data_IF_468748741113
#
_entry.id   IF_468748741113
#
_cell.length_a   1.000
_cell.length_b   1.000
_cell.length_c   1.000
_cell.angle_alpha   90.00
_cell.angle_beta   90.00
_cell.angle_gamma   90.00
#
_symmetry.space_group_name_H-M   'P 1'
#
loop_
_entity.id
_entity.type
_entity.pdbx_description
1 polymer ?
#
# COMPACT_ATOMS: atom_id res chain seq x y z
N UNK A 1 -25.50 -5.34 0.82
CA UNK A 1 -24.92 -6.55 1.91
C UNK A 1 -24.30 -7.34 0.48
N UNK A 2 -23.08 -7.36 0.72
CA UNK A 2 -21.82 -8.64 0.26
C UNK A 2 -22.68 -9.73 0.57
N UNK A 3 -22.24 -10.95 -0.36
CA UNK A 3 -22.49 -11.96 -0.16
C UNK A 3 -21.16 -13.04 0.02
N UNK A 4 -20.05 -12.19 0.63
CA UNK A 4 -19.21 -12.45 1.08
C UNK A 4 -18.70 -13.19 2.31
N UNK A 5 -18.20 -14.67 2.65
CA UNK A 5 -18.04 -15.03 3.84
C UNK A 5 -17.56 -14.49 4.94
N UNK A 6 -16.36 -13.34 4.87
CA UNK A 6 -15.85 -12.57 5.90
C UNK A 6 -16.28 -11.38 5.50
N UNK A 7 -17.86 -10.71 5.71
CA UNK A 7 -18.49 -9.39 5.57
C UNK A 7 -18.43 -8.88 7.03
N UNK A 8 -18.06 -7.73 7.28
CA UNK A 8 -18.64 -6.69 8.50
C UNK A 8 -20.20 -6.42 8.12
N UNK A 9 -20.65 -6.52 9.26
CA UNK A 9 -21.83 -6.56 9.06
C UNK A 9 -22.58 -5.39 10.00
N UNK A 10 -21.82 -4.92 10.79
CA UNK A 10 -21.81 -3.81 12.19
C UNK A 10 -21.16 -2.88 11.66
N UNK A 11 -21.28 -1.80 11.72
CA UNK A 11 -20.28 -0.10 11.63
C UNK A 11 -19.03 -0.71 11.69
N UNK A 12 -17.85 0.42 10.92
CA UNK A 12 -16.49 -0.67 10.80
C UNK A 12 -16.21 0.01 12.59
N UNK A 13 -15.01 -0.88 13.12
CA UNK A 13 -14.34 -1.09 14.30
C UNK A 13 -13.27 -1.48 13.77
N UNK A 14 -11.89 -0.84 14.49
CA UNK A 14 -10.69 -1.68 14.44
C UNK A 14 -10.38 -3.21 14.78
N UNK A 15 -10.96 -3.23 16.54
CA UNK A 15 -11.10 -4.34 16.96
C UNK A 15 -12.00 -5.81 16.28
N UNK A 16 -12.99 -5.60 15.62
CA UNK A 16 -13.99 -6.24 15.22
C UNK A 16 -13.03 -6.93 13.47
N UNK A 17 -12.49 -5.56 13.05
CA UNK A 17 -11.49 -5.75 11.65
C UNK A 17 -10.64 -6.64 11.92
N UNK A 18 -9.85 -6.69 13.07
CA UNK A 18 -8.66 -6.97 13.64
C UNK A 18 -8.92 -8.90 13.55
N UNK A 19 -10.53 -9.39 14.44
CA UNK A 19 -10.80 -10.17 14.47
C UNK A 19 -11.18 -11.10 12.87
N UNK A 20 -11.98 -10.28 12.05
CA UNK A 20 -12.11 -10.72 10.92
C UNK A 20 -11.06 -11.06 10.03
N UNK A 21 -10.06 -10.44 10.02
CA UNK A 21 -8.52 -10.46 9.58
C UNK A 21 -8.31 -12.08 10.32
N UNK A 22 -7.91 -11.74 11.38
CA UNK A 22 -7.51 -13.10 12.01
C UNK A 22 -8.48 -14.36 11.58
N UNK A 23 -9.23 -14.44 11.40
CA UNK A 23 -10.69 -15.52 11.48
C UNK A 23 -10.11 -15.67 9.81
N UNK A 24 -9.87 -14.78 8.71
CA UNK A 24 -10.14 -14.92 7.52
C UNK A 24 -8.59 -16.01 7.20
N UNK A 25 -7.25 -15.37 7.92
CA UNK A 25 -6.19 -15.69 7.49
C UNK A 25 -5.78 -17.10 8.13
N UNK A 26 -6.68 -17.76 9.16
CA UNK A 26 -6.77 -19.11 10.12
C UNK A 26 -7.34 -19.82 9.13
N UNK A 27 -8.97 -19.28 9.28
CA UNK A 27 -9.45 -20.20 8.12
C UNK A 27 -9.09 -20.51 6.72
N UNK A 28 -8.26 -19.56 6.25
CA UNK A 28 -7.85 -19.98 4.64
C UNK A 28 -6.68 -20.03 4.79
N UNK A 29 -5.75 -20.35 6.06
CA UNK A 29 -4.38 -20.41 5.75
C UNK A 29 -3.62 -19.06 4.80
N UNK A 30 -3.62 -18.19 4.44
CA UNK A 30 -3.32 -17.30 4.03
C UNK A 30 -2.09 -17.25 4.17
N UNK A 31 -1.36 -16.76 2.77
CA UNK A 31 0.44 -16.34 3.12
C UNK A 31 0.10 -14.87 2.59
N UNK A 32 -0.45 -14.35 2.64
CA UNK A 32 -0.68 -12.70 1.68
C UNK A 32 -2.14 -12.14 1.97
N UNK A 33 -2.31 -11.17 2.71
CA UNK A 33 -3.12 -10.17 2.41
C UNK A 33 -2.99 -8.98 2.10
N UNK A 34 -4.40 -8.54 1.50
CA UNK A 34 -3.93 -7.14 0.71
C UNK A 34 -5.18 -6.27 1.23
N UNK A 35 -4.98 -5.10 2.22
CA UNK A 35 -6.16 -4.18 2.84
C UNK A 35 -6.04 -3.26 2.06
N UNK A 36 -7.63 -3.12 0.98
CA UNK A 36 -7.99 -2.06 0.20
C UNK A 36 -8.74 -1.32 0.65
N UNK A 37 -8.83 0.24 1.08
CA UNK A 37 -7.55 1.06 1.41
C UNK A 37 -8.14 1.35 3.34
N UNK A 38 -6.62 1.23 3.52
CA UNK A 38 -6.38 2.05 5.03
C UNK A 38 -6.67 3.64 5.01
N UNK A 39 -6.89 4.00 4.22
CA UNK A 39 -7.17 5.67 4.24
C UNK A 39 -8.60 5.99 4.79
N UNK A 40 -9.84 5.03 5.06
CA UNK A 40 -10.85 5.41 5.72
C UNK A 40 -10.34 5.47 7.00
N UNK A 41 -9.06 4.65 7.56
CA UNK A 41 -8.55 5.14 9.14
C UNK A 41 -8.49 7.00 9.23
N UNK A 42 -7.85 7.78 8.36
CA UNK A 42 -7.31 9.04 8.21
C UNK A 42 -8.17 10.13 8.31
N UNK A 43 -9.73 9.08 7.48
CA UNK A 43 -11.36 9.56 7.30
C UNK A 43 -12.30 9.91 8.74
N UNK A 44 -12.01 8.68 9.34
CA UNK A 44 -12.54 8.37 10.64
C UNK A 44 -11.91 9.17 11.77
N UNK A 45 -10.98 9.47 11.92
CA UNK A 45 -9.71 10.18 13.50
C UNK A 45 -9.29 11.22 12.93
N UNK A 46 -10.01 12.34 13.66
CA UNK A 46 -9.36 14.31 13.47
C UNK A 46 -7.80 14.00 13.37
N UNK A 47 -7.24 13.26 14.18
CA UNK A 47 -5.41 13.04 15.09
C UNK A 47 -4.89 12.16 14.16
N UNK A 48 -3.84 12.49 13.66
CA UNK A 48 -2.85 11.39 12.86
C UNK A 48 -2.49 10.62 14.16
N UNK A 49 -2.44 10.79 15.30
CA UNK A 49 -1.87 10.05 16.23
C UNK A 49 -2.94 8.83 16.44
N UNK A 50 -4.00 9.15 16.34
CA UNK A 50 -5.22 7.73 16.88
C UNK A 50 -4.90 7.18 15.51
N UNK A 51 -4.80 7.45 14.05
CA UNK A 51 -4.62 6.33 13.03
C UNK A 51 -3.33 6.14 13.12
N UNK A 52 -2.24 6.49 13.66
CA UNK A 52 -1.04 5.69 14.25
C UNK A 52 -1.18 4.63 14.79
N UNK A 53 -1.91 4.90 16.36
CA UNK A 53 -2.18 3.60 17.34
C UNK A 53 -2.97 2.42 16.41
N UNK A 54 -4.18 2.58 15.84
CA UNK A 54 -4.83 1.72 14.95
C UNK A 54 -3.77 0.95 14.15
N UNK A 55 -2.97 1.74 13.34
CA UNK A 55 -2.23 1.00 12.36
C UNK A 55 -1.40 -0.45 12.98
N UNK A 56 -0.72 0.84 13.93
CA UNK A 56 0.23 0.05 14.94
C UNK A 56 -0.33 -1.48 15.42
N UNK A 57 -1.28 -1.78 15.83
CA UNK A 57 -2.33 -2.59 16.32
C UNK A 57 -2.87 -3.48 15.01
N UNK A 58 -3.25 -3.20 14.00
CA UNK A 58 -3.33 -3.94 13.11
C UNK A 58 -1.89 -4.69 12.34
N UNK A 59 -0.62 -3.76 12.47
CA UNK A 59 0.48 -3.91 11.52
C UNK A 59 1.20 -5.08 12.66
N UNK A 60 1.01 -4.71 14.15
CA UNK A 60 1.23 -5.75 15.14
C UNK A 60 0.57 -7.48 15.14
N UNK A 61 -0.57 -7.46 14.73
CA UNK A 61 -1.66 -8.36 14.40
C UNK A 61 -0.56 -9.56 13.25
N UNK A 62 -1.01 -8.27 12.37
CA UNK A 62 -0.24 -9.54 11.13
C UNK A 62 0.90 -9.97 10.63
N UNK A 63 2.32 -9.35 11.71
CA UNK A 63 3.23 -9.66 11.84
C UNK A 63 3.24 -10.68 12.45
N UNK A 64 2.37 -10.74 13.63
CA UNK A 64 2.38 -12.01 14.56
C UNK A 64 1.45 -13.54 13.79
N UNK A 65 0.91 -13.11 12.74
CA UNK A 65 0.13 -14.20 12.03
C UNK A 65 1.57 -14.34 11.00
N UNK A 66 2.50 -13.95 10.71
CA UNK A 66 3.58 -14.15 10.13
C UNK A 66 3.12 -13.85 8.38
N UNK A 67 2.00 -13.17 7.85
CA UNK A 67 1.30 -13.11 6.64
C UNK A 67 1.96 -11.53 5.52
N UNK A 68 2.15 -11.94 4.90
CA UNK A 68 3.14 -11.35 4.11
C UNK A 68 1.56 -10.09 3.78
N UNK A 69 1.68 -8.83 4.13
CA UNK A 69 0.99 -7.49 3.81
C UNK A 69 0.90 -6.66 3.10
N UNK A 70 0.10 -6.48 2.07
CA UNK A 70 0.12 -4.83 1.03
C UNK A 70 -0.87 -3.95 1.81
N UNK A 71 -0.69 -2.63 2.30
CA UNK A 71 -1.76 -1.90 2.54
C UNK A 71 -1.63 -0.49 1.55
N UNK A 72 -2.96 -0.62 1.38
CA UNK A 72 -3.37 0.42 0.23
C UNK A 72 -3.49 1.80 0.72
N UNK A 73 -3.06 3.18 0.49
CA UNK A 73 -3.36 4.33 1.05
C UNK A 73 -3.10 4.99 -0.16
N UNK A 74 -4.31 6.02 -0.23
CA UNK A 74 -4.37 7.28 -0.70
C UNK A 74 -3.18 8.60 -0.19
N UNK A 75 -3.14 8.76 -1.25
CA UNK A 75 -2.29 10.38 -1.21
C UNK A 75 -2.99 11.51 -1.66
N UNK A 76 -2.91 12.59 -0.62
CA UNK A 76 -3.73 13.64 -0.89
C UNK A 76 -2.71 14.48 -1.90
N UNK A 77 -1.84 14.31 -1.93
CA UNK A 77 -0.87 15.47 -3.05
C UNK A 77 0.33 14.80 -3.41
N UNK A 78 0.71 14.94 -4.42
CA UNK A 78 1.83 14.11 -5.00
C UNK A 78 3.20 14.32 -4.01
N UNK A 79 3.39 15.30 -2.93
CA UNK A 79 4.46 15.25 -2.22
C UNK A 79 4.06 15.09 -0.92
N UNK A 80 3.67 14.23 -0.36
CA UNK A 80 3.10 13.69 0.57
C UNK A 80 3.16 12.07 0.47
N UNK A 81 3.61 11.56 1.67
CA UNK A 81 3.57 9.61 0.96
C UNK A 81 2.37 9.11 1.95
N UNK A 82 1.69 9.80 2.19
CA UNK A 82 0.18 9.26 2.81
C UNK A 82 -1.03 9.96 2.78
N UNK A 83 -1.99 9.71 3.30
CA UNK A 83 -3.04 10.59 3.93
C UNK A 83 -2.82 11.36 5.02
N UNK A 84 -2.54 10.64 6.03
CA UNK A 84 -2.36 10.81 7.65
C UNK A 84 -1.07 11.23 8.00
N UNK A 85 -0.25 11.20 7.22
CA UNK A 85 1.03 11.72 7.03
C UNK A 85 1.57 10.70 7.86
N UNK A 86 1.12 9.29 8.69
CA UNK A 86 1.97 8.48 9.83
C UNK A 86 2.13 7.37 9.22
N UNK A 87 1.12 6.74 8.11
CA UNK A 87 1.08 5.32 7.80
C UNK A 87 2.44 5.26 7.38
N UNK A 88 3.18 5.82 6.67
CA UNK A 88 4.95 5.69 5.94
C UNK A 88 5.56 5.90 7.55
N UNK A 89 5.47 5.95 8.27
CA UNK A 89 6.79 5.53 9.72
C UNK A 89 5.91 3.96 10.49
N UNK A 90 5.00 3.15 9.94
CA UNK A 90 4.44 2.37 10.80
C UNK A 90 4.80 0.97 9.53
N UNK A 91 4.74 1.65 8.29
CA UNK A 91 5.24 -0.15 7.73
C UNK A 91 6.76 -0.44 7.43
N UNK A 92 7.28 -1.21 7.25
CA UNK A 92 8.51 -1.47 6.97
C UNK A 92 8.81 -1.24 5.44
N UNK A 93 8.19 -1.47 4.10
CA UNK A 93 8.08 -1.18 3.08
C UNK A 93 7.27 0.24 2.98
N UNK A 94 7.67 0.92 1.46
CA UNK A 94 6.58 2.10 1.15
C UNK A 94 7.28 1.95 -0.42
N UNK A 95 6.13 1.97 -1.33
CA UNK A 95 5.92 1.63 -2.54
C UNK A 95 5.10 2.77 -2.91
N UNK A 96 4.89 3.90 -3.77
CA UNK A 96 4.01 5.15 -4.27
C UNK A 96 4.27 4.95 -5.61
N UNK A 97 3.10 5.05 -5.59
CA UNK A 97 2.41 4.93 -7.59
C UNK A 97 1.73 6.17 -7.96
N UNK A 98 2.58 6.92 -8.66
CA UNK A 98 2.38 8.34 -9.03
C UNK A 98 1.88 8.76 -10.11
N UNK A 99 0.89 9.67 -10.83
CA UNK A 99 0.59 10.07 -12.33
C UNK A 99 1.34 11.23 -11.98
N UNK A 100 2.02 11.31 -13.25
CA UNK A 100 2.95 12.50 -13.46
C UNK A 100 2.73 13.11 -14.78
N UNK A 101 2.28 14.61 -14.95
CA UNK A 101 2.02 14.92 -15.89
C UNK A 101 3.10 16.14 -16.83
N UNK A 102 3.38 15.24 -17.68
CA UNK A 102 4.58 15.46 -18.77
C UNK A 102 4.11 16.79 -20.27
N UNK A 103 4.20 17.87 -19.65
CA UNK A 103 3.93 18.46 -21.26
C UNK A 103 2.38 18.25 -21.35
N UNK A 104 1.57 17.45 -22.02
CA UNK A 104 0.54 17.16 -22.09
C UNK A 104 0.21 15.45 -22.04
N UNK A 105 1.12 15.09 -21.81
CA UNK A 105 0.83 13.50 -21.51
C UNK A 105 0.79 12.86 -20.00
N UNK A 106 -0.08 12.41 -19.47
CA UNK A 106 0.13 11.64 -18.52
C UNK A 106 1.35 10.09 -18.00
N UNK A 107 1.72 10.52 -17.33
CA UNK A 107 2.37 8.74 -17.18
C UNK A 107 2.84 8.04 -15.77
N UNK A 108 2.44 7.11 -15.70
CA UNK A 108 2.75 6.65 -14.54
C UNK A 108 3.91 5.98 -13.88
N UNK A 109 4.21 6.40 -12.51
CA UNK A 109 5.60 6.17 -12.47
C UNK A 109 5.39 5.40 -10.62
N UNK A 110 6.20 4.34 -10.34
CA UNK A 110 6.34 3.48 -9.79
C UNK A 110 8.06 4.47 -8.67
N UNK A 111 7.82 4.33 -7.19
CA UNK A 111 9.08 4.28 -6.62
C UNK A 111 9.04 4.00 -5.34
N UNK A 112 10.06 3.18 -5.01
CA UNK A 112 10.36 2.21 -3.68
C UNK A 112 10.77 3.34 -2.86
N UNK A 113 10.26 4.03 -1.79
CA UNK A 113 10.57 5.27 -0.90
C UNK A 113 11.60 4.05 0.35
N UNK A 114 11.62 2.78 0.55
CA UNK A 114 12.12 2.23 1.72
C UNK A 114 11.74 0.53 1.37
N UNK A 115 12.72 -0.22 1.53
CA UNK A 115 12.25 -1.81 2.06
C UNK A 115 13.19 -1.80 3.16
N UNK A 116 13.21 -1.72 4.58
CA UNK A 116 13.75 -2.32 5.26
C UNK A 116 14.68 -3.13 5.75
N UNK A 117 15.78 -3.23 5.86
CA UNK A 117 16.62 -4.31 5.99
C UNK A 117 16.99 -5.18 4.47
N UNK A 118 16.36 -4.69 3.48
CA UNK A 118 16.70 -4.94 1.66
C UNK A 118 17.48 -4.26 1.07
N UNK A 119 17.69 -3.77 -0.25
CA UNK A 119 18.41 -3.34 -1.08
C UNK A 119 16.93 -2.99 -2.21
N UNK A 120 16.83 -2.35 -2.35
CA UNK A 120 15.69 -1.84 -3.29
C UNK A 120 16.31 -0.91 -4.57
N UNK A 121 15.53 -0.82 -5.70
CA UNK A 121 15.95 0.33 -6.70
C UNK A 121 15.47 1.73 -6.06
N UNK A 122 16.66 3.06 -6.07
CA UNK A 122 16.77 3.77 -6.30
C UNK A 122 16.22 5.01 -7.20
N UNK A 123 15.78 4.07 -8.32
CA UNK A 123 14.79 4.78 -9.77
C UNK A 123 13.46 4.68 -9.67
N UNK A 124 12.96 6.32 -9.81
CA UNK A 124 11.10 6.12 -10.85
C UNK A 124 11.63 5.29 -11.76
N UNK A 125 10.23 4.11 -12.06
CA UNK A 125 10.27 3.09 -12.80
C UNK A 125 8.94 3.89 -13.46
N UNK A 126 8.61 3.83 -14.83
CA UNK A 126 7.58 4.06 -15.54
C UNK A 126 6.85 2.82 -15.49
N UNK A 127 5.42 2.36 -15.59
CA UNK A 127 4.49 1.41 -15.51
C UNK A 127 3.54 1.87 -16.66
N UNK A 128 2.99 0.94 -17.13
CA UNK A 128 1.08 0.96 -17.71
C UNK A 128 0.55 0.20 -17.17
N UNK A 129 -0.56 -0.08 -17.40
CA UNK A 129 -1.55 -1.06 -16.67
C UNK A 129 -2.00 -1.84 -18.01
N UNK A 130 -1.59 -3.02 -18.68
CA UNK A 130 -1.89 -3.62 -19.70
C UNK A 130 -2.83 -4.39 -19.56
N UNK A 131 -3.40 -5.60 -20.57
CA UNK A 131 -3.93 -6.49 -20.29
C UNK A 131 -3.56 -7.61 -19.24
N UNK A 132 -2.24 -7.39 -18.49
CA UNK A 132 -2.22 -8.47 -18.08
C UNK A 132 -1.65 -8.01 -16.42
N UNK A 133 -2.15 -6.24 -16.19
CA UNK A 133 -2.37 -5.90 -15.44
C UNK A 133 -0.77 -5.22 -15.04
N UNK A 134 -0.18 -4.56 -14.16
CA UNK A 134 0.79 -3.55 -14.35
C UNK A 134 1.85 -4.64 -14.76
N UNK A 135 2.82 -3.28 -15.76
CA UNK A 135 3.86 -4.11 -16.45
C UNK A 135 4.88 -2.77 -15.96
N UNK A 136 6.21 -3.28 -15.75
CA UNK A 136 7.04 -2.20 -15.98
C UNK A 136 8.16 -1.90 -17.17
N UNK A 137 8.27 0.00 -17.36
CA UNK A 137 8.83 -0.13 -18.31
C UNK A 137 10.50 0.07 -18.09
N UNK A 138 11.39 -0.97 -18.93
CA UNK A 138 12.75 -0.81 -18.73
C UNK A 138 13.26 0.37 -19.58
N UNK A 139 14.40 0.85 -18.64
CA UNK A 139 15.06 2.11 -18.87
C UNK A 139 16.00 1.46 -20.19
N UNK A 140 15.66 1.86 -21.67
CA UNK A 140 16.77 1.54 -22.34
C UNK A 140 17.99 2.37 -22.01
N UNK A 141 18.51 1.48 -21.90
CA UNK A 141 20.50 1.93 -21.94
C UNK A 141 20.60 2.76 -22.88
N UNK A 142 21.19 3.98 -22.47
CA UNK A 142 21.36 4.96 -23.51
C UNK A 142 22.82 3.93 -24.65
N UNK A 143 22.68 4.08 -25.78
CA UNK A 143 23.18 2.91 -26.77
C UNK A 143 24.69 3.95 -26.79
N UNK A 144 25.87 3.51 -26.31
CA UNK A 144 27.10 4.59 -26.27
C UNK A 144 26.68 4.72 -27.71
N UNK A 145 27.03 5.59 -28.24
CA UNK A 145 27.48 5.93 -29.55
C UNK A 145 28.94 5.41 -29.37
N UNK A 146 29.51 4.25 -30.18
CA UNK A 146 30.65 3.61 -30.44
C UNK A 146 31.59 5.49 -30.97
N UNK A 147 32.16 6.15 -30.51
CA UNK A 147 32.82 6.94 -31.65
C UNK A 147 34.28 6.23 -32.21
#
# INVERSE_FOLDING_TARGET
PTSEKFALRRGFDISTLAEQIYRAIDESKAKRLVVDCISALGVRYDEPMEVRTELLRISALLNELNVTSLLLCEINTPDTQSRAGVEQFITQGLISLNLVEEKDNLSREMLIWKMRQTHHSMNRHHFIIGKNGIEIMQKKKPTSKTR
#
